data_IF_224651174636
#
_entry.id   IF_224651174636
#
_cell.length_a   1.000
_cell.length_b   1.000
_cell.length_c   1.000
_cell.angle_alpha   90.00
_cell.angle_beta   90.00
_cell.angle_gamma   90.00
#
_symmetry.space_group_name_H-M   'P 1'
#
loop_
_entity.id
_entity.type
_entity.pdbx_description
1 polymer ?
#
# COMPACT_ATOMS: atom_id res chain seq x y z
N UNK A 1 12.70 -30.95 12.70
CA UNK A 1 12.15 -29.47 13.60
C UNK A 1 12.71 -28.35 13.35
N UNK A 2 12.16 -27.81 12.48
CA UNK A 2 12.88 -26.61 12.25
C UNK A 2 12.86 -25.48 12.95
N UNK A 3 14.49 -24.73 12.83
CA UNK A 3 14.18 -23.53 14.16
C UNK A 3 13.37 -22.62 14.18
N UNK A 4 12.83 -21.98 14.88
CA UNK A 4 12.50 -20.79 14.80
C UNK A 4 12.93 -19.47 13.94
N UNK A 5 12.67 -19.39 13.06
CA UNK A 5 13.01 -17.91 12.11
C UNK A 5 12.66 -16.97 12.05
N UNK A 6 12.82 -15.72 12.75
CA UNK A 6 12.31 -14.38 12.97
C UNK A 6 12.33 -13.80 11.40
N UNK A 7 11.38 -13.76 10.68
CA UNK A 7 10.84 -13.18 9.55
C UNK A 7 11.33 -11.82 9.96
N UNK A 8 12.72 -11.25 9.32
CA UNK A 8 12.65 -9.74 8.65
C UNK A 8 11.89 -9.28 7.79
N UNK A 9 10.81 -8.59 8.20
CA UNK A 9 10.16 -8.28 7.18
C UNK A 9 10.87 -6.99 6.46
N UNK A 10 11.34 -7.28 5.13
CA UNK A 10 11.86 -5.95 4.55
C UNK A 10 13.28 -6.95 3.66
N UNK A 11 13.86 -7.51 4.01
CA UNK A 11 14.83 -8.43 3.89
C UNK A 11 15.56 -9.25 2.44
N UNK A 12 13.88 -9.29 1.91
CA UNK A 12 14.20 -9.77 0.32
C UNK A 12 13.64 -8.98 -1.01
N UNK A 13 15.11 -8.69 -1.31
CA UNK A 13 15.04 -7.78 -2.39
C UNK A 13 14.18 -8.25 -4.00
N UNK A 14 13.89 -9.53 -3.85
CA UNK A 14 12.35 -9.65 -4.79
C UNK A 14 11.12 -9.65 -4.61
N UNK A 15 10.70 -9.65 -2.95
CA UNK A 15 10.05 -9.65 -2.13
C UNK A 15 8.90 -8.57 -2.01
N UNK A 16 7.45 -9.12 -2.33
CA UNK A 16 6.64 -7.93 -2.28
C UNK A 16 5.62 -8.40 -1.07
N UNK A 17 5.49 -7.43 0.23
CA UNK A 17 4.49 -7.39 1.31
C UNK A 17 3.69 -6.61 1.29
N UNK A 18 2.29 -7.48 1.45
CA UNK A 18 1.13 -6.78 1.29
C UNK A 18 0.80 -6.20 2.81
N UNK A 19 0.14 -5.00 2.77
CA UNK A 19 -0.65 -5.44 4.61
C UNK A 19 -1.45 -4.09 4.38
N UNK A 20 -2.01 -4.38 5.37
CA UNK A 20 -3.09 -3.45 5.21
C UNK A 20 -5.16 -4.00 5.82
N UNK A 21 -6.07 -3.24 6.37
CA UNK A 21 -6.55 -4.08 6.08
C UNK A 21 -8.04 -3.39 5.79
N UNK A 22 -9.33 -3.83 4.70
CA UNK A 22 -10.69 -2.78 3.85
C UNK A 22 -11.65 -3.00 5.41
N UNK A 23 -11.00 -3.70 6.72
CA UNK A 23 -11.86 -3.63 8.03
C UNK A 23 -11.48 -1.90 8.74
N UNK A 24 -10.37 -1.31 8.67
CA UNK A 24 -9.98 -0.13 9.15
C UNK A 24 -10.78 0.84 8.38
N UNK A 25 -11.49 1.73 9.20
CA UNK A 25 -12.18 2.57 9.23
C UNK A 25 -11.29 4.41 8.95
N UNK A 26 -10.52 4.03 7.93
CA UNK A 26 -9.85 4.96 7.67
C UNK A 26 -10.25 6.26 7.45
N UNK A 27 -11.12 6.62 6.45
CA UNK A 27 -11.65 7.95 5.72
C UNK A 27 -12.98 8.34 7.07
N UNK A 28 -13.06 7.28 7.96
CA UNK A 28 -14.84 7.58 8.53
C UNK A 28 -14.07 8.41 9.66
N UNK A 29 -13.46 8.67 10.13
CA UNK A 29 -13.01 9.59 11.09
C UNK A 29 -12.92 10.98 10.54
N UNK A 30 -13.45 11.67 11.26
CA UNK A 30 -13.64 13.11 10.83
C UNK A 30 -13.66 14.04 12.41
N UNK A 31 -13.37 15.05 12.17
CA UNK A 31 -12.96 15.96 13.31
C UNK A 31 -12.90 17.57 13.34
N UNK A 32 -14.19 17.82 12.49
CA UNK A 32 -15.02 18.76 12.24
C UNK A 32 -13.95 19.24 11.11
N UNK A 33 -13.56 18.68 9.76
CA UNK A 33 -12.60 19.48 9.04
C UNK A 33 -12.72 19.09 7.53
N UNK A 34 -13.40 17.77 7.62
CA UNK A 34 -14.44 17.13 6.80
C UNK A 34 -13.71 16.10 6.32
N UNK A 35 -13.89 14.90 5.23
CA UNK A 35 -13.24 13.75 5.48
C UNK A 35 -11.81 13.77 4.79
N UNK A 36 -11.07 13.26 5.52
CA UNK A 36 -9.64 12.94 5.00
C UNK A 36 -9.81 12.90 3.43
N UNK A 37 -8.35 13.61 3.24
CA UNK A 37 -8.17 13.50 1.27
C UNK A 37 -7.18 12.10 0.73
N UNK A 38 -6.81 11.88 1.72
CA UNK A 38 -5.60 10.50 1.43
C UNK A 38 -5.32 9.90 2.79
N UNK A 39 -5.14 9.18 2.96
CA UNK A 39 -4.15 7.78 3.73
C UNK A 39 -2.68 7.65 3.54
N UNK A 40 -1.72 8.07 4.40
CA UNK A 40 -0.31 7.55 4.26
C UNK A 40 0.07 6.82 5.47
N UNK A 41 1.26 6.26 5.21
CA UNK A 41 1.94 5.29 6.39
C UNK A 41 2.35 6.24 6.80
N UNK A 42 3.13 6.28 8.52
CA UNK A 42 4.35 6.74 8.51
C UNK A 42 5.29 6.55 8.50
N UNK A 43 7.22 6.64 8.48
CA UNK A 43 7.91 6.81 7.56
C UNK A 43 8.53 5.00 8.01
N UNK A 44 8.38 4.60 9.40
CA UNK A 44 8.73 3.79 10.15
C UNK A 44 7.81 2.25 9.10
N UNK A 45 7.02 2.80 8.20
CA UNK A 45 6.25 1.46 7.95
C UNK A 45 7.09 1.45 6.05
N UNK A 46 7.85 2.56 5.58
CA UNK A 46 8.60 2.44 4.58
C UNK A 46 9.58 1.51 3.60
N UNK A 47 9.33 0.40 3.33
CA UNK A 47 10.84 0.25 2.81
C UNK A 47 10.17 -0.48 1.79
N UNK A 48 11.22 -1.20 0.88
CA UNK A 48 11.31 -1.30 -0.66
C UNK A 48 10.42 -2.91 -0.43
N UNK A 49 9.78 -3.13 -1.89
CA UNK A 49 8.68 -3.82 -1.49
C UNK A 49 7.51 -4.10 -0.95
N UNK A 50 7.46 -2.95 0.15
CA UNK A 50 6.47 -3.06 0.73
C UNK A 50 4.88 -2.06 0.02
N UNK A 51 3.73 -2.70 0.05
CA UNK A 51 2.75 -2.32 -0.11
C UNK A 51 1.54 -1.85 0.89
N UNK A 52 0.75 -0.73 1.05
CA UNK A 52 0.11 -0.69 2.16
C UNK A 52 -1.60 -0.54 1.35
N UNK A 53 -2.65 -1.13 1.64
CA UNK A 53 -3.80 -1.27 1.01
C UNK A 53 -4.79 -0.29 2.05
N UNK A 54 -5.38 0.54 1.63
CA UNK A 54 -6.64 1.44 2.35
C UNK A 54 -7.82 0.91 1.50
N UNK A 55 -9.30 0.82 2.06
CA UNK A 55 -10.83 1.19 1.96
C UNK A 55 -10.14 2.61 0.94
N UNK A 56 -10.99 2.42 -0.24
CA UNK A 56 -10.70 3.80 -1.33
C UNK A 56 -11.41 4.93 -1.10
N UNK A 57 -11.21 6.64 -0.98
CA UNK A 57 -11.75 7.57 -0.85
C UNK A 57 -12.87 7.11 -1.27
N UNK A 58 -13.27 7.29 -3.18
CA UNK A 58 -14.93 7.39 -2.96
C UNK A 58 -15.60 5.98 -2.76
N UNK A 59 -15.25 5.15 -1.86
CA UNK A 59 -15.90 4.09 -1.31
C UNK A 59 -16.58 3.10 -2.10
N UNK A 60 -17.45 2.25 -2.23
CA UNK A 60 -17.90 1.28 -2.94
C UNK A 60 -17.29 0.23 -3.67
N UNK A 61 -16.10 0.14 -2.45
CA UNK A 61 -15.61 -1.27 -2.78
C UNK A 61 -14.00 -0.76 -3.64
N UNK A 62 -13.66 0.31 -3.93
CA UNK A 62 -12.63 0.83 -4.13
C UNK A 62 -11.43 0.87 -3.07
N UNK A 63 -10.19 0.85 -3.53
CA UNK A 63 -8.66 0.66 -2.57
C UNK A 63 -8.29 1.81 -3.23
N UNK A 64 -7.45 2.25 -2.51
CA UNK A 64 -5.91 3.30 -2.11
C UNK A 64 -4.56 2.20 -1.91
N UNK A 65 -3.60 2.52 -2.95
CA UNK A 65 -2.45 1.62 -2.60
C UNK A 65 -1.73 2.54 -2.31
N UNK A 66 -1.04 2.29 -1.30
CA UNK A 66 0.57 3.27 -1.07
C UNK A 66 1.70 2.03 -1.15
N UNK A 67 2.18 2.23 -2.30
CA UNK A 67 3.38 1.53 -2.46
C UNK A 67 4.93 2.38 -2.85
N UNK A 68 6.00 1.58 -2.12
CA UNK A 68 7.15 1.51 -1.91
C UNK A 68 8.41 1.21 -2.86
N UNK A 69 8.94 1.48 -3.23
CA UNK A 69 9.73 1.12 -4.57
C UNK A 69 10.79 2.24 -4.77
N UNK A 70 12.46 1.32 -4.64
CA UNK A 70 13.23 2.53 -5.33
C UNK A 70 12.71 3.56 -6.68
N UNK A 71 13.10 4.50 -7.06
CA UNK A 71 12.60 5.46 -8.18
C UNK A 71 12.55 4.31 -9.49
N UNK A 72 14.09 4.04 -9.58
CA UNK A 72 13.66 3.46 -11.05
C UNK A 72 12.33 2.21 -11.12
N UNK A 73 12.30 1.87 -10.43
CA UNK A 73 11.38 0.50 -10.46
C UNK A 73 9.94 0.99 -10.49
N UNK A 74 9.69 2.10 -9.54
CA UNK A 74 8.44 3.09 -9.62
C UNK A 74 7.90 3.42 -10.83
N UNK A 75 9.12 3.99 -11.37
CA UNK A 75 8.98 4.44 -12.84
C UNK A 75 8.76 3.46 -13.91
N UNK A 76 9.22 2.26 -13.98
CA UNK A 76 8.89 1.22 -14.74
C UNK A 76 7.26 0.59 -14.44
N UNK A 77 7.08 0.62 -13.30
CA UNK A 77 5.51 0.47 -13.02
C UNK A 77 4.62 1.64 -13.35
N UNK A 78 4.52 2.72 -13.64
CA UNK A 78 4.22 3.82 -13.64
C UNK A 78 4.00 3.65 -15.41
N UNK A 79 4.71 3.05 -15.82
CA UNK A 79 5.23 3.50 -17.20
C UNK A 79 4.41 2.15 -17.94
N UNK A 80 3.97 0.79 -17.22
CA UNK A 80 3.70 -0.58 -17.84
C UNK A 80 2.25 0.28 -17.45
N UNK A 81 1.54 -0.72 -19.00
CA UNK A 81 0.79 -0.07 -19.40
C UNK A 81 -0.91 -1.28 -19.51
N UNK A 82 -0.27 -2.72 -18.52
CA UNK A 82 -1.16 -4.00 -18.62
C UNK A 82 -1.53 -3.44 -17.49
N UNK A 83 -0.42 -2.96 -16.13
CA UNK A 83 -0.91 -2.70 -14.97
C UNK A 83 -1.85 -1.50 -14.83
N UNK A 84 -1.94 -0.64 -15.76
CA UNK A 84 -2.70 0.93 -15.54
C UNK A 84 -3.24 0.72 -15.59
N UNK A 85 -3.75 -0.39 -16.73
CA UNK A 85 -4.83 -0.54 -17.54
C UNK A 85 -5.89 -1.36 -16.63
N UNK A 86 -5.59 -2.45 -15.76
CA UNK A 86 -6.24 -2.75 -14.48
C UNK A 86 -6.62 -2.60 -13.09
N UNK A 87 -5.81 -1.15 -13.17
CA UNK A 87 -6.54 -0.13 -12.50
C UNK A 87 -7.25 0.97 -12.64
N UNK A 88 -7.26 1.02 -14.01
CA UNK A 88 -8.11 1.70 -14.82
C UNK A 88 -9.77 1.22 -14.35
N UNK A 89 -10.14 -0.23 -14.14
CA UNK A 89 -11.12 -1.35 -14.42
C UNK A 89 -12.22 -1.52 -13.62
#
# INVERSE_FOLDING_TARGET
>A
MEDPAIYTCGHNPYGLVLAGSPRFRMYENEFGMGKAVAIRSGYGNKFDGKVMLYPGYEGGGSMDLEINLPPETMVALESDGEFMDGLNG
#
